data_IF_650606969966
#
_entry.id   IF_650606969966
#
_cell.length_a   1.000
_cell.length_b   1.000
_cell.length_c   1.000
_cell.angle_alpha   90.00
_cell.angle_beta   90.00
_cell.angle_gamma   90.00
#
_symmetry.space_group_name_H-M   'P 1'
#
loop_
_entity.id
_entity.type
_entity.pdbx_description
1 polymer ?
#
# COMPACT_ATOMS: atom_id res chain seq x y z
N UNK A 1 3.55 -0.29 -0.07
CA UNK A 1 2.65 -1.00 0.18
C UNK A 1 1.38 -1.24 -0.81
N UNK A 2 0.10 -1.63 -1.09
CA UNK A 2 -0.94 -2.15 -1.43
C UNK A 2 -1.10 -0.74 -2.65
N UNK A 3 -1.21 0.51 -2.82
CA UNK A 3 -1.15 0.87 -3.83
C UNK A 3 -0.30 0.50 -5.37
N UNK A 4 1.27 0.17 -4.83
CA UNK A 4 1.61 -0.36 -5.75
C UNK A 4 1.33 -1.58 -6.36
N UNK A 5 1.35 -2.27 -5.36
CA UNK A 5 0.58 -3.82 -5.74
C UNK A 5 -0.42 -3.69 -6.95
N UNK A 6 -1.34 -2.81 -6.34
CA UNK A 6 -2.39 -2.34 -7.67
C UNK A 6 -2.03 -2.24 -8.73
N UNK A 7 -0.96 -1.46 -8.90
CA UNK A 7 -0.54 -0.90 -10.95
C UNK A 7 0.55 -1.84 -10.97
N UNK A 8 0.91 -2.86 -10.07
CA UNK A 8 1.92 -3.83 -10.70
C UNK A 8 0.69 -5.01 -11.61
N UNK A 9 -0.20 -5.15 -10.09
CA UNK A 9 -1.30 -6.31 -10.49
C UNK A 9 -1.99 -5.69 -12.20
N UNK A 10 -2.28 -4.40 -12.48
CA UNK A 10 -2.82 -4.07 -13.71
C UNK A 10 -2.29 -3.99 -15.02
N UNK A 11 -0.83 -3.68 -14.70
CA UNK A 11 0.20 -4.05 -15.71
C UNK A 11 0.83 -5.63 -15.85
N UNK A 12 0.52 -6.45 -15.00
CA UNK A 12 0.57 -7.47 -15.73
C UNK A 12 -0.63 -7.97 -16.45
N UNK A 13 -1.92 -7.45 -16.19
CA UNK A 13 -3.24 -8.03 -16.93
C UNK A 13 -3.17 -7.28 -17.95
N UNK A 14 -3.03 -5.99 -17.91
CA UNK A 14 -3.22 -4.93 -19.31
C UNK A 14 -2.07 -4.73 -19.76
N UNK A 15 -1.08 -4.28 -19.21
CA UNK A 15 0.15 -3.32 -19.48
C UNK A 15 0.64 -4.17 -21.01
N UNK A 16 0.68 -5.88 -21.34
CA UNK A 16 1.26 -6.44 -22.70
C UNK A 16 2.63 -5.75 -22.99
N UNK A 17 3.46 -5.60 -21.59
CA UNK A 17 4.77 -5.57 -21.19
C UNK A 17 5.12 -3.82 -22.05
N UNK A 18 4.17 -2.94 -21.71
CA UNK A 18 4.64 -1.50 -22.12
C UNK A 18 5.59 -0.77 -21.07
N UNK A 19 6.54 -0.10 -21.33
CA UNK A 19 7.38 0.42 -20.60
C UNK A 19 7.60 1.99 -20.83
N UNK A 20 8.01 3.06 -19.90
CA UNK A 20 7.90 4.07 -20.32
C UNK A 20 8.44 4.78 -21.48
N UNK A 21 9.60 4.33 -22.23
CA UNK A 21 10.22 4.11 -23.18
C UNK A 21 9.56 3.91 -24.54
N UNK A 22 8.45 3.01 -24.42
CA UNK A 22 8.01 1.93 -25.49
C UNK A 22 6.47 3.05 -25.13
N UNK A 23 5.88 3.57 -24.35
CA UNK A 23 4.94 4.30 -24.14
C UNK A 23 5.07 5.59 -24.82
N UNK A 24 6.41 6.36 -23.97
CA UNK A 24 6.75 7.88 -24.22
C UNK A 24 6.62 8.95 -22.87
N UNK A 25 6.11 7.95 -21.88
CA UNK A 25 5.44 8.44 -20.87
C UNK A 25 6.07 8.43 -19.82
N UNK A 26 6.01 9.30 -18.99
CA UNK A 26 7.17 9.58 -17.87
C UNK A 26 6.57 8.70 -16.63
N UNK A 27 8.14 7.90 -16.24
CA UNK A 27 7.54 6.89 -15.17
C UNK A 27 6.35 6.54 -14.44
N UNK A 28 6.42 7.81 -13.60
CA UNK A 28 5.53 8.10 -12.89
C UNK A 28 4.07 7.78 -12.75
N UNK A 29 3.85 8.89 -14.23
CA UNK A 29 2.73 8.86 -15.04
C UNK A 29 2.23 7.35 -15.55
N UNK A 30 3.16 6.96 -16.03
CA UNK A 30 2.47 5.49 -17.07
C UNK A 30 2.17 4.58 -15.26
N UNK A 31 3.00 4.66 -14.64
CA UNK A 31 2.21 3.90 -13.08
C UNK A 31 1.19 4.42 -12.52
N UNK A 32 0.98 5.87 -12.51
CA UNK A 32 -0.59 6.70 -12.35
C UNK A 32 -1.92 5.79 -13.03
N UNK A 33 -1.16 5.75 -14.63
CA UNK A 33 -2.35 5.15 -15.09
C UNK A 33 -2.97 3.69 -15.37
N UNK A 34 -1.91 3.29 -15.01
CA UNK A 34 -2.27 1.60 -14.29
C UNK A 34 -2.82 1.75 -13.12
N UNK A 35 -3.03 2.40 -12.12
CA UNK A 35 -3.53 2.74 -10.98
C UNK A 35 -4.58 3.04 -11.24
N UNK A 36 -5.21 4.13 -11.73
CA UNK A 36 -6.66 4.25 -12.75
C UNK A 36 -6.89 3.14 -13.41
N UNK A 37 -6.49 2.33 -14.04
CA UNK A 37 -6.88 0.90 -14.37
C UNK A 37 -7.27 0.23 -13.62
N UNK A 38 -6.59 -0.23 -12.78
CA UNK A 38 -7.09 -0.95 -11.69
C UNK A 38 -8.25 -0.40 -10.76
N UNK A 39 -8.20 0.81 -10.43
CA UNK A 39 -9.88 0.96 -9.69
C UNK A 39 -10.87 1.28 -10.91
N UNK A 40 -10.84 1.33 -11.96
CA UNK A 40 -12.04 1.04 -12.91
C UNK A 40 -12.21 -0.55 -12.90
N UNK A 41 -11.69 -1.34 -13.28
CA UNK A 41 -11.90 -2.63 -13.26
C UNK A 41 -12.44 -2.99 -11.96
N UNK A 42 -11.79 -2.94 -10.64
CA UNK A 42 -12.38 -3.34 -9.32
C UNK A 42 -13.32 -2.76 -9.17
N UNK A 43 -14.03 -1.26 -9.76
CA UNK A 43 -15.49 -0.96 -9.37
C UNK A 43 -16.30 -1.79 -10.20
N UNK A 44 -16.04 -2.16 -10.99
CA UNK A 44 -16.87 -2.70 -12.23
C UNK A 44 -17.08 -4.33 -11.25
N UNK A 45 -15.75 -4.93 -10.73
CA UNK A 45 -16.02 -6.50 -10.05
C UNK A 45 -16.97 -5.73 -8.98
N UNK A 46 -17.24 -4.60 -8.05
CA UNK A 46 -17.78 -4.52 -7.22
C UNK A 46 -19.23 -4.28 -7.52
N UNK A 47 -19.46 -3.13 -8.59
CA UNK A 47 -20.68 -3.44 -9.11
C UNK A 47 -21.22 -4.78 -9.35
N UNK A 48 -20.75 -5.66 -10.13
CA UNK A 48 -21.39 -6.72 -10.32
C UNK A 48 -21.42 -7.59 -9.36
N UNK A 49 -20.84 -7.82 -8.45
CA UNK A 49 -20.63 -8.88 -7.21
C UNK A 49 -21.57 -7.83 -6.09
N UNK A 50 -21.62 -6.81 -6.12
CA UNK A 50 -22.68 -5.90 -4.94
C UNK A 50 -24.35 -6.26 -5.92
N UNK A 51 -24.65 -6.23 -7.35
CA UNK A 51 -25.96 -6.81 -7.56
C UNK A 51 -26.28 -8.28 -7.12
N UNK A 52 -25.61 -9.14 -6.96
CA UNK A 52 -25.64 -10.32 -7.00
C UNK A 52 -26.45 -10.53 -5.24
N UNK A 53 -25.29 -9.92 -4.57
CA UNK A 53 -25.94 -10.05 -2.92
C UNK A 53 -26.97 -9.25 -2.97
N UNK A 54 -27.51 -8.06 -3.71
CA UNK A 54 -28.87 -7.50 -3.84
C UNK A 54 -29.61 -8.35 -4.04
N UNK A 55 -29.23 -9.14 -5.05
CA UNK A 55 -30.44 -10.69 -5.09
C UNK A 55 -30.76 -11.56 -4.30
N UNK A 56 -29.63 -12.09 -3.94
CA UNK A 56 -29.54 -12.40 -2.56
C UNK A 56 -30.43 -12.03 -1.40
N UNK A 57 -31.02 -10.80 -0.98
CA UNK A 57 -31.57 -10.30 -0.33
C UNK A 57 -30.76 -9.68 0.58
N UNK A 58 -29.51 -9.09 0.49
CA UNK A 58 -28.65 -8.22 1.46
C UNK A 58 -29.40 -6.69 0.98
N UNK A 59 -29.12 -6.06 2.28
CA UNK A 59 -28.90 -4.79 2.16
C UNK A 59 -27.86 -3.91 0.97
N UNK A 60 -28.04 -2.63 0.89
CA UNK A 60 -27.20 -2.20 -0.10
C UNK A 60 -26.07 -1.82 0.45
N UNK A 61 -25.44 -1.64 1.70
CA UNK A 61 -24.44 -1.15 2.19
C UNK A 61 -23.64 -2.31 2.61
N UNK A 62 -24.80 -3.26 3.53
CA UNK A 62 -23.80 -4.39 3.42
C UNK A 62 -23.25 -5.24 2.32
N UNK A 63 -24.28 -5.26 1.22
CA UNK A 63 -23.47 -5.58 -0.23
C UNK A 63 -22.40 -5.39 -0.78
N UNK A 64 -22.50 -3.82 -0.68
CA UNK A 64 -21.18 -2.85 -0.64
C UNK A 64 -20.14 -3.38 -0.02
N UNK A 65 -20.19 -3.13 1.16
CA UNK A 65 -19.08 -3.27 1.88
C UNK A 65 -18.08 -4.87 1.71
N UNK A 66 -19.51 -5.65 1.41
CA UNK A 66 -19.07 -7.14 1.38
C UNK A 66 -18.11 -7.18 -0.04
N UNK A 67 -18.63 -6.44 -1.25
CA UNK A 67 -18.15 -6.47 -2.52
C UNK A 67 -17.28 -5.91 -2.22
N UNK A 68 -16.77 -4.70 -1.70
CA UNK A 68 -15.18 -4.12 -2.21
C UNK A 68 -14.30 -5.13 -1.48
N UNK A 69 -14.59 -6.18 -0.32
CA UNK A 69 -13.69 -6.93 0.55
C UNK A 69 -13.50 -8.10 -0.33
N UNK A 70 -14.48 -8.82 -1.20
CA UNK A 70 -14.56 -9.87 -1.60
C UNK A 70 -14.34 -9.82 -3.51
N UNK A 71 -14.49 -8.64 -4.29
CA UNK A 71 -14.20 -8.74 -5.44
C UNK A 71 -12.29 -9.17 -5.58
N UNK A 72 -11.96 -10.02 -6.42
CA UNK A 72 -11.32 -10.56 -7.01
C UNK A 72 -9.68 -9.52 -7.18
N UNK A 73 -10.05 -8.49 -7.68
CA UNK A 73 -8.60 -7.77 -7.98
C UNK A 73 -8.39 -7.11 -6.65
N UNK A 74 -8.96 -7.28 -5.46
CA UNK A 74 -8.53 -6.40 -4.57
C UNK A 74 -7.73 -7.89 -3.57
N UNK A 75 -8.61 -8.80 -3.34
CA UNK A 75 -7.90 -10.12 -3.54
C UNK A 75 -6.31 -10.15 -3.72
N UNK A 76 -6.01 -10.65 -5.20
CA UNK A 76 -4.94 -10.84 -5.74
C UNK A 76 -3.89 -9.62 -5.14
N UNK A 77 -4.52 -8.51 -4.98
CA UNK A 77 -3.34 -7.13 -4.67
C UNK A 77 -3.02 -7.06 -3.45
N UNK A 78 -3.88 -7.69 -2.45
CA UNK A 78 -3.35 -7.88 -0.97
C UNK A 78 -2.50 -9.38 -0.87
N UNK A 79 -3.07 -10.57 -1.82
CA UNK A 79 -2.23 -11.53 -1.85
C UNK A 79 -0.57 -11.02 -2.64
N UNK A 80 -0.32 -10.01 -3.07
CA UNK A 80 0.65 -9.50 -3.92
C UNK A 80 1.77 -8.86 -3.28
N UNK A 81 0.66 -8.21 -2.32
CA UNK A 81 1.62 -7.57 -0.77
C UNK A 81 2.24 -8.50 0.04
N UNK A 82 1.54 -9.59 0.35
CA UNK A 82 1.70 -10.48 1.22
C UNK A 82 3.00 -11.78 0.89
N UNK A 83 2.80 -11.71 -0.60
CA UNK A 83 3.70 -11.81 -1.41
C UNK A 83 5.93 -11.04 -1.45
N UNK A 84 5.36 -10.08 -1.46
CA UNK A 84 6.27 -8.72 -1.74
C UNK A 84 7.23 -8.82 -0.02
N UNK A 85 6.45 -9.03 1.45
CA UNK A 85 6.33 -8.85 2.32
C UNK A 85 7.22 -10.34 2.48
N UNK A 86 6.94 -10.87 2.10
CA UNK A 86 7.73 -12.67 2.26
C UNK A 86 9.37 -12.57 1.10
N UNK A 87 9.26 -11.91 0.61
CA UNK A 87 10.21 -11.74 -0.49
C UNK A 87 10.22 -12.74 -1.41
N UNK A 88 9.33 -12.64 -2.06
CA UNK A 88 9.05 -13.56 -3.38
C UNK A 88 9.77 -12.73 -4.65
N UNK A 89 10.79 -13.47 -5.12
CA UNK A 89 11.33 -13.15 -6.29
C UNK A 89 10.87 -12.20 -7.47
N UNK A 90 9.84 -13.31 -7.92
CA UNK A 90 8.84 -12.40 -8.75
C UNK A 90 8.14 -11.19 -9.00
N UNK A 91 7.66 -11.07 -7.63
CA UNK A 91 7.13 -9.98 -7.31
C UNK A 91 7.94 -8.63 -6.62
N UNK A 92 9.15 -9.27 -6.30
CA UNK A 92 10.00 -8.32 -5.83
C UNK A 92 10.73 -7.83 -6.89
N UNK A 93 11.21 -8.32 -8.09
CA UNK A 93 11.68 -7.68 -9.68
C UNK A 93 11.14 -7.01 -10.06
N UNK A 94 9.40 -7.24 -9.91
CA UNK A 94 8.06 -6.04 -10.42
C UNK A 94 8.59 -5.13 -10.18
N UNK A 95 8.31 -4.80 -8.72
CA UNK A 95 8.60 -4.14 -7.62
C UNK A 95 9.50 -2.66 -7.82
N UNK A 96 10.81 -3.71 -8.14
CA UNK A 96 11.91 -2.86 -8.24
C UNK A 96 12.17 -2.06 -9.61
N UNK A 97 11.72 -2.78 -10.45
CA UNK A 97 11.53 -2.60 -12.10
C UNK A 97 10.79 -1.36 -12.10
N UNK A 98 9.10 -1.31 -11.68
CA UNK A 98 8.10 -0.24 -11.78
C UNK A 98 8.46 0.98 -10.66
N UNK A 99 8.78 0.51 -9.33
CA UNK A 99 9.51 1.76 -8.61
C UNK A 99 10.63 2.51 -9.46
N UNK A 100 11.65 1.77 -9.74
CA UNK A 100 12.72 2.49 -10.63
C UNK A 100 12.34 3.56 -12.04
N UNK A 101 11.09 3.19 -12.16
CA UNK A 101 10.55 4.16 -13.39
C UNK A 101 10.08 5.11 -12.57
N UNK A 102 8.87 5.23 -11.57
CA UNK A 102 8.61 6.27 -10.77
C UNK A 102 9.90 6.68 -9.75
N UNK A 103 10.96 6.48 -9.77
CA UNK A 103 11.95 7.38 -8.81
C UNK A 103 12.65 7.83 -10.73
N UNK A 104 12.76 7.56 -11.58
CA UNK A 104 13.62 7.86 -12.75
C UNK A 104 12.42 9.64 -12.99
N UNK A 105 10.80 9.25 -12.96
CA UNK A 105 10.01 10.70 -13.16
C UNK A 105 9.69 11.51 -12.28
N UNK A 106 10.47 10.99 -10.68
CA UNK A 106 10.05 11.87 -9.51
C UNK A 106 11.68 12.77 -9.68
N UNK A 107 12.81 12.11 -10.28
CA UNK A 107 13.99 12.69 -10.25
C UNK A 107 13.64 14.13 -11.37
N UNK A 108 13.15 13.52 -12.43
CA UNK A 108 12.87 14.83 -13.29
C UNK A 108 11.85 16.22 -12.66
N UNK A 109 11.03 15.69 -11.67
CA UNK A 109 10.51 16.60 -11.04
C UNK A 109 11.14 17.54 -10.30
N UNK A 110 11.78 16.64 -9.75
CA UNK A 110 12.82 17.49 -8.12
C UNK A 110 13.51 18.03 -9.08
N UNK A 111 14.16 18.01 -10.35
CA UNK A 111 15.30 18.93 -11.37
C UNK A 111 14.27 20.32 -11.45
N UNK A 112 13.09 19.78 -12.19
CA UNK A 112 12.62 21.13 -12.61
C UNK A 112 11.81 21.79 -11.72
N UNK A 113 11.76 21.57 -10.63
CA UNK A 113 10.70 22.37 -9.06
C UNK A 113 12.37 22.65 -8.61
N UNK A 114 13.61 22.47 -9.11
CA UNK A 114 14.63 23.33 -8.28
C UNK A 114 14.99 22.37 -6.41
N UNK A 115 14.75 21.12 -6.12
CA UNK A 115 14.47 20.93 -5.21
C UNK A 115 15.00 19.80 -4.92
N UNK A 116 16.21 19.63 -4.03
CA UNK A 116 17.38 18.51 -3.71
C UNK A 116 17.14 18.01 -2.22
N UNK A 117 17.50 16.93 -1.81
CA UNK A 117 17.34 16.08 -0.53
C UNK A 117 18.95 15.86 -0.10
N UNK A 118 19.30 16.05 1.29
CA UNK A 118 20.32 15.78 1.80
C UNK A 118 20.08 14.18 2.07
N UNK A 119 19.06 13.43 2.81
CA UNK A 119 18.69 12.39 2.29
C UNK A 119 17.30 11.53 2.27
N UNK A 120 17.16 10.13 1.51
CA UNK A 120 15.88 9.73 0.72
C UNK A 120 15.92 8.57 1.75
N UNK A 121 14.78 8.28 2.41
CA UNK A 121 13.74 7.33 3.13
C UNK A 121 12.83 6.77 2.06
N UNK A 122 13.11 5.23 1.98
CA UNK A 122 12.71 4.83 1.37
C UNK A 122 11.62 3.73 2.44
N UNK A 123 10.29 3.60 2.37
CA UNK A 123 9.43 3.32 2.87
C UNK A 123 9.91 1.62 3.00
N UNK A 124 10.35 0.75 1.73
CA UNK A 124 10.87 -0.77 1.40
C UNK A 124 11.91 -0.74 2.49
N UNK A 125 11.97 0.85 3.58
CA UNK A 125 13.35 -0.14 3.84
C UNK A 125 12.55 0.29 5.58
N UNK A 126 11.75 1.38 5.62
CA UNK A 126 11.48 2.14 6.89
C UNK A 126 10.20 1.60 7.82
N UNK A 127 9.44 0.38 7.24
CA UNK A 127 8.96 -0.05 7.64
C UNK A 127 8.67 -1.49 8.32
N UNK A 128 10.28 -1.82 7.99
CA UNK A 128 10.70 -2.45 8.76
C UNK A 128 11.01 -2.55 10.57
N UNK A 129 11.58 -1.25 10.51
CA UNK A 129 11.89 -0.11 11.38
C UNK A 129 10.90 0.19 12.54
N UNK A 130 9.74 0.24 11.67
CA UNK A 130 8.32 0.68 12.17
C UNK A 130 7.80 -0.60 12.77
N UNK A 131 7.72 -1.88 12.16
CA UNK A 131 6.79 -3.03 12.58
C UNK A 131 8.15 -3.71 13.95
N UNK A 132 9.10 -3.41 13.97
CA UNK A 132 10.04 -3.66 15.47
C UNK A 132 9.76 -2.35 16.72
N UNK A 133 9.48 -1.49 15.90
CA UNK A 133 8.70 -0.29 17.20
C UNK A 133 7.14 -0.11 17.89
N UNK A 134 6.44 -0.86 16.89
CA UNK A 134 5.53 -2.12 17.09
C UNK A 134 5.20 -2.84 18.12
N UNK A 135 6.46 -4.19 17.77
CA UNK A 135 6.37 -4.79 18.84
C UNK A 135 6.97 -4.56 20.31
N UNK A 136 8.06 -3.18 20.17
CA UNK A 136 8.43 -2.98 21.36
C UNK A 136 7.47 -2.10 21.77
N UNK A 137 6.29 -1.52 21.29
CA UNK A 137 5.19 -0.70 21.78
C UNK A 137 4.21 -1.69 22.79
N UNK A 138 4.05 -3.08 21.99
CA UNK A 138 3.44 -3.94 22.41
C UNK A 138 3.64 -4.97 24.17
N UNK A 139 5.04 -5.36 23.88
CA UNK A 139 5.51 -5.25 24.85
C UNK A 139 6.08 -4.07 25.98
N UNK A 140 5.81 -2.80 25.80
CA UNK A 140 5.73 -2.10 26.75
C UNK A 140 3.96 -1.60 27.40
N UNK A 141 3.36 -2.42 26.39
CA UNK A 141 1.83 -1.73 27.07
C UNK A 141 1.24 -0.69 26.31
N UNK A 142 1.94 0.19 25.37
CA UNK A 142 1.34 0.86 24.63
C UNK A 142 1.31 0.89 23.55
N UNK A 143 0.56 -0.34 23.26
CA UNK A 143 -0.59 -0.73 21.92
C UNK A 143 -1.06 -1.93 22.38
N UNK A 144 -1.77 -2.22 21.49
CA UNK A 144 -2.70 -3.42 21.72
C UNK A 144 -3.02 -4.04 20.43
N UNK A 145 -3.23 -5.92 21.20
CA UNK A 145 -3.95 -6.56 19.82
C UNK A 145 -5.17 -7.41 19.95
N UNK A 146 -6.13 -6.72 18.57
CA UNK A 146 -7.49 -7.19 18.77
C UNK A 146 -7.94 -8.68 18.67
N UNK A 147 -8.90 -9.04 18.80
CA UNK A 147 -9.35 -10.38 18.73
C UNK A 147 -8.41 -10.73 17.03
N UNK A 148 -8.85 -10.26 15.69
CA UNK A 148 -8.16 -10.33 14.57
C UNK A 148 -6.88 -10.15 14.40
N UNK A 149 -6.49 -10.25 15.15
CA UNK A 149 -4.58 -9.94 15.23
C UNK A 149 -4.12 -8.63 14.69
N UNK A 150 -5.10 -7.78 14.83
CA UNK A 150 -4.80 -6.13 14.04
C UNK A 150 -3.76 -5.42 14.98
N UNK A 151 -3.03 -4.56 15.17
CA UNK A 151 -2.47 -3.88 15.76
C UNK A 151 -2.93 -2.37 16.22
N UNK A 152 -3.10 -1.71 17.28
CA UNK A 152 -3.72 -0.63 17.31
C UNK A 152 -3.11 0.44 18.39
N UNK A 153 -3.05 1.47 18.34
CA UNK A 153 -2.72 2.35 19.26
C UNK A 153 -4.22 3.20 19.93
N UNK A 154 -4.31 3.10 21.18
CA UNK A 154 -5.18 4.20 21.79
C UNK A 154 -5.25 5.22 22.33
N UNK A 155 -5.22 6.42 21.40
CA UNK A 155 -4.91 8.18 21.88
C UNK A 155 -6.45 8.55 22.43
N UNK A 156 -7.47 7.93 23.01
CA UNK A 156 -8.93 8.46 22.87
C UNK A 156 -8.74 8.95 23.94
N UNK A 157 -7.45 9.35 25.27
CA UNK A 157 -7.21 10.14 26.22
C UNK A 157 -6.78 11.02 25.76
N UNK A 158 -6.16 11.08 24.52
CA UNK A 158 -5.38 12.53 24.24
C UNK A 158 -6.41 13.29 23.23
N UNK A 159 -7.88 12.85 22.89
CA UNK A 159 -8.88 13.34 21.95
C UNK A 159 -8.42 13.05 20.59
N UNK A 160 -8.01 12.28 20.03
CA UNK A 160 -8.21 11.49 18.71
C UNK A 160 -8.56 10.07 18.78
N UNK A 161 -8.44 9.54 18.07
CA UNK A 161 -9.18 8.25 17.31
C UNK A 161 -8.21 6.87 17.79
N UNK A 162 -8.29 5.85 17.86
CA UNK A 162 -7.49 4.69 17.53
C UNK A 162 -7.09 4.40 16.15
N UNK A 163 -5.82 4.20 16.25
CA UNK A 163 -5.17 4.38 15.15
C UNK A 163 -4.56 2.57 14.75
N UNK A 164 -4.73 2.34 13.37
CA UNK A 164 -4.43 1.15 13.02
C UNK A 164 -2.83 1.05 13.03
N UNK A 165 -1.97 0.14 13.61
CA UNK A 165 -0.62 -0.36 13.48
C UNK A 165 -0.04 -1.63 12.78
N UNK A 166 -0.96 -2.55 12.64
CA UNK A 166 -0.74 -3.75 11.52
C UNK A 166 -1.88 -4.44 11.43
N UNK A 167 -2.10 -4.47 9.86
CA UNK A 167 -3.44 -5.30 9.70
C UNK A 167 -3.39 -6.34 10.43
N UNK A 168 -4.54 -7.50 10.67
CA UNK A 168 -4.93 -8.50 10.72
C UNK A 168 -3.76 -10.09 10.29
N UNK A 169 -3.54 -9.66 8.61
CA UNK A 169 -2.14 -10.25 8.17
C UNK A 169 -0.90 -9.80 8.46
N UNK A 170 -1.06 -9.08 9.18
CA UNK A 170 0.62 -8.50 9.86
C UNK A 170 0.95 -7.76 8.80
N UNK A 171 0.63 -7.18 7.76
CA UNK A 171 0.90 -6.24 7.15
C UNK A 171 1.12 -4.93 7.60
N UNK A 172 1.90 -4.07 7.08
CA UNK A 172 1.85 -2.67 7.51
C UNK A 172 1.28 -1.49 6.82
N UNK A 173 0.56 -0.69 8.00
CA UNK A 173 0.18 0.68 7.84
C UNK A 173 0.97 2.00 7.16
N UNK A 174 0.58 3.28 6.60
CA UNK A 174 1.69 4.52 6.76
C UNK A 174 1.64 4.85 7.79
N UNK A 175 1.18 4.42 9.06
CA UNK A 175 1.02 4.81 10.43
C UNK A 175 2.49 4.27 11.29
N UNK A 176 2.69 3.19 10.57
CA UNK A 176 4.06 1.83 11.33
C UNK A 176 5.18 2.39 9.85
N UNK A 177 4.96 2.99 8.98
CA UNK A 177 6.07 3.33 8.11
C UNK A 177 6.84 4.74 8.63
N UNK A 178 5.59 5.71 9.04
CA UNK A 178 6.16 7.17 9.72
C UNK A 178 6.74 6.47 11.28
N UNK A 179 6.16 6.30 11.90
CA UNK A 179 7.04 5.40 13.13
C UNK A 179 8.25 5.31 12.74
N UNK A 180 8.83 4.10 12.09
CA UNK A 180 9.64 3.80 11.81
C UNK A 180 11.07 4.93 10.74
N UNK A 181 9.84 5.56 9.89
CA UNK A 181 11.37 6.74 9.29
C UNK A 181 11.21 7.89 10.44
N UNK A 182 10.23 7.95 11.46
CA UNK A 182 10.50 9.40 12.54
C UNK A 182 11.87 8.63 13.55
N UNK A 183 11.90 7.66 13.61
CA UNK A 183 13.15 6.79 14.58
C UNK A 183 14.47 6.87 13.91
N UNK A 184 14.14 6.50 12.52
CA UNK A 184 15.87 6.91 11.64
C UNK A 184 15.95 8.51 11.33
N UNK A 185 14.79 9.36 11.51
CA UNK A 185 15.36 10.56 11.44
C UNK A 185 16.18 11.63 12.49
N UNK A 186 15.49 11.08 13.52
CA UNK A 186 16.05 11.11 14.88
C UNK A 186 17.47 11.13 14.88
N UNK A 187 17.95 9.46 14.57
CA UNK A 187 19.45 8.62 14.70
C UNK A 187 19.76 9.47 14.11
N UNK A 188 19.89 10.05 12.41
CA UNK A 188 20.91 10.15 11.47
C UNK A 188 20.93 12.33 11.87
N UNK A 189 19.51 12.50 12.26
CA UNK A 189 19.82 14.46 12.44
C UNK A 189 19.54 14.32 13.94
N UNK A 190 20.08 14.46 14.90
CA UNK A 190 19.98 14.32 16.46
C UNK A 190 19.72 15.62 16.69
#
# INVERSE_FOLDING_TARGET
GIHICKSMLAWLKWGNGETPETSGKKGDHLIGDYYVAFDKHYREEIAELKAQYQKEGMEEEAATEKAKAEAPLIKEAHEMLVKWENNDPEVRALWEKMNNWVYAGFDETYKMMGVSFDKIYYESNTYLEGKKKVEEGLEKGLFFRKDDNSVWADLTNEGLDQKLLLRSDGTSVYMTQDIGTADLRFKDFP
#
